data_IF_652568925511
#
_entry.id   IF_652568925511
#
_cell.length_a   1.000
_cell.length_b   1.000
_cell.length_c   1.000
_cell.angle_alpha   90.00
_cell.angle_beta   90.00
_cell.angle_gamma   90.00
#
_symmetry.space_group_name_H-M   'P 1'
#
loop_
_entity.id
_entity.type
_entity.pdbx_description
1 polymer ?
#
# COMPACT_ATOMS: atom_id res chain seq x y z
N UNK A 1 -8.47 57.83 -6.22
CA UNK A 1 -7.84 57.11 -7.78
C UNK A 1 -6.33 57.47 -7.63
N UNK A 2 -5.75 56.02 -7.62
CA UNK A 2 -4.25 55.89 -7.44
C UNK A 2 -4.14 54.80 -8.73
N UNK A 3 -3.42 55.59 -9.59
CA UNK A 3 -2.81 54.57 -10.78
C UNK A 3 -2.32 53.28 -10.42
N UNK A 4 -2.08 52.60 -11.38
CA UNK A 4 -1.38 50.83 -11.48
C UNK A 4 0.44 51.17 -11.47
N UNK A 5 0.87 50.77 -10.35
CA UNK A 5 2.50 50.58 -10.63
C UNK A 5 3.03 49.63 -11.58
N UNK A 6 3.51 49.99 -13.01
CA UNK A 6 3.92 49.37 -13.93
C UNK A 6 5.57 48.47 -13.45
N UNK A 7 5.14 47.14 -14.31
CA UNK A 7 6.77 46.02 -14.14
C UNK A 7 7.35 46.91 -14.94
N UNK A 8 9.02 46.72 -14.21
CA UNK A 8 10.22 46.53 -15.18
C UNK A 8 10.93 47.02 -13.80
N UNK A 9 12.14 46.38 -14.15
CA UNK A 9 13.54 46.88 -13.42
C UNK A 9 14.19 46.32 -12.40
N UNK A 10 14.63 44.78 -12.48
CA UNK A 10 15.59 44.50 -11.67
C UNK A 10 17.00 43.29 -12.96
N UNK A 11 17.57 43.97 -13.34
CA UNK A 11 18.81 43.35 -14.31
C UNK A 11 20.29 44.35 -14.01
N UNK A 12 21.07 43.98 -13.25
CA UNK A 12 22.22 44.41 -13.68
C UNK A 12 23.32 44.15 -12.09
N UNK A 13 24.07 43.22 -12.16
CA UNK A 13 25.92 44.04 -11.92
C UNK A 13 25.93 42.83 -10.89
N UNK A 14 27.00 42.12 -10.71
CA UNK A 14 28.26 42.48 -10.98
C UNK A 14 29.01 40.79 -10.60
N UNK A 15 30.00 40.64 -12.20
CA UNK A 15 31.08 39.74 -11.39
C UNK A 15 32.05 40.56 -11.07
N UNK A 16 32.17 39.01 -10.23
CA UNK A 16 34.02 39.28 -9.40
C UNK A 16 34.32 37.69 -9.06
N UNK A 17 35.53 37.88 -9.80
CA UNK A 17 36.68 36.71 -9.54
C UNK A 17 37.25 36.01 -8.56
N UNK A 18 37.26 35.48 -8.36
CA UNK A 18 37.85 34.56 -6.68
C UNK A 18 37.96 33.37 -6.30
N UNK A 19 38.91 32.38 -7.11
CA UNK A 19 39.82 31.45 -5.72
C UNK A 19 38.93 30.15 -5.79
N UNK A 20 39.19 29.13 -6.28
CA UNK A 20 39.32 27.59 -6.04
C UNK A 20 38.64 26.60 -4.85
N UNK A 21 38.08 26.11 -4.96
CA UNK A 21 37.45 24.99 -4.07
C UNK A 21 36.77 24.24 -4.60
N UNK A 22 37.47 23.29 -4.45
CA UNK A 22 36.60 22.19 -5.28
C UNK A 22 35.98 21.67 -4.42
N UNK A 23 34.98 21.77 -5.38
CA UNK A 23 33.70 21.63 -4.35
C UNK A 23 33.38 19.96 -4.80
N UNK A 24 33.72 18.89 -3.42
CA UNK A 24 33.13 17.89 -3.24
C UNK A 24 31.61 17.43 -4.11
N UNK A 25 31.21 16.75 -5.13
CA UNK A 25 30.31 16.28 -5.75
C UNK A 25 29.57 15.50 -4.41
N UNK A 26 28.58 15.29 -3.99
CA UNK A 26 28.15 14.27 -3.52
C UNK A 26 28.02 13.21 -3.87
N UNK A 27 28.25 12.14 -3.40
CA UNK A 27 28.09 10.60 -3.94
C UNK A 27 26.53 10.42 -4.06
N UNK A 28 26.26 10.21 -4.89
CA UNK A 28 24.48 9.83 -5.38
C UNK A 28 24.42 8.63 -4.71
N UNK A 29 22.92 8.28 -3.86
CA UNK A 29 22.44 7.29 -2.90
C UNK A 29 23.00 6.01 -3.84
N UNK A 30 23.67 5.22 -2.96
CA UNK A 30 24.11 3.86 -3.33
C UNK A 30 22.69 3.09 -4.03
N UNK A 31 23.30 2.66 -5.25
CA UNK A 31 22.56 1.38 -6.30
C UNK A 31 21.63 0.69 -5.69
N UNK A 32 20.60 0.86 -5.29
CA UNK A 32 18.98 -0.04 -4.67
C UNK A 32 19.48 -1.45 -5.18
N UNK A 33 20.01 -2.53 -4.55
CA UNK A 33 20.57 -3.54 -4.66
C UNK A 33 18.69 -4.42 -5.21
N UNK A 34 19.00 -4.46 -6.42
CA UNK A 34 18.10 -5.26 -7.97
C UNK A 34 17.91 -6.21 -6.93
N UNK A 35 16.36 -5.96 -7.38
CA UNK A 35 15.14 -7.35 -6.89
C UNK A 35 15.70 -8.08 -8.13
N UNK A 36 16.18 -9.22 -7.68
CA UNK A 36 16.16 -10.54 -9.04
C UNK A 36 15.34 -10.33 -10.14
N UNK A 37 15.68 -10.31 -11.79
CA UNK A 37 15.07 -10.03 -12.70
C UNK A 37 13.77 -11.18 -12.72
N UNK A 38 12.46 -11.15 -12.59
CA UNK A 38 11.71 -11.56 -12.81
C UNK A 38 11.61 -12.78 -13.68
N UNK A 39 12.03 -13.75 -13.18
CA UNK A 39 11.55 -15.68 -14.07
C UNK A 39 10.09 -15.44 -14.56
N UNK A 40 10.18 -15.05 -16.06
CA UNK A 40 8.98 -15.58 -16.30
C UNK A 40 8.66 -17.18 -16.32
N UNK A 41 8.00 -17.39 -15.01
CA UNK A 41 7.91 -18.72 -15.26
C UNK A 41 6.53 -18.98 -15.95
N UNK A 42 7.01 -20.27 -16.65
CA UNK A 42 5.59 -20.74 -17.66
C UNK A 42 4.66 -21.18 -16.68
N UNK A 43 3.81 -21.39 -17.42
CA UNK A 43 2.10 -22.20 -16.41
C UNK A 43 2.28 -23.00 -16.53
N UNK A 44 2.71 -23.96 -14.78
CA UNK A 44 2.05 -24.80 -14.86
C UNK A 44 0.90 -26.17 -15.78
N UNK A 45 1.57 -26.93 -15.85
CA UNK A 45 0.40 -27.61 -16.90
C UNK A 45 -1.07 -27.83 -16.23
N UNK A 46 -2.51 -26.79 -16.86
CA UNK A 46 -3.41 -26.84 -16.20
C UNK A 46 -3.94 -25.34 -15.10
N UNK A 47 -2.99 -24.45 -15.47
CA UNK A 47 -3.14 -23.08 -14.41
C UNK A 47 -3.24 -22.45 -16.26
N UNK A 48 -4.10 -21.17 -16.02
CA UNK A 48 -3.89 -19.79 -16.50
C UNK A 48 -2.78 -19.42 -16.94
N UNK A 49 -2.52 -18.56 -17.85
CA UNK A 49 -1.44 -17.64 -17.89
C UNK A 49 -1.08 -16.71 -16.76
N UNK A 50 -0.06 -16.57 -16.36
CA UNK A 50 0.13 -15.17 -14.98
C UNK A 50 -0.42 -13.86 -15.57
N UNK A 51 -1.26 -13.21 -14.50
CA UNK A 51 -1.12 -11.88 -15.03
C UNK A 51 0.21 -10.71 -15.15
N UNK A 52 -0.37 -10.05 -15.91
CA UNK A 52 1.13 -8.83 -16.43
C UNK A 52 1.50 -8.16 -14.72
N UNK A 53 0.43 -7.59 -14.32
CA UNK A 53 1.08 -7.10 -12.74
C UNK A 53 0.42 -8.15 -12.04
N UNK A 54 0.74 -7.97 -10.86
CA UNK A 54 0.40 -9.30 -9.48
C UNK A 54 -0.32 -8.36 -8.94
N UNK A 55 -1.19 -9.11 -8.84
CA UNK A 55 -3.00 -8.66 -8.04
C UNK A 55 -3.19 -9.86 -7.16
N UNK A 56 -3.32 -9.69 -6.04
CA UNK A 56 -3.63 -10.34 -4.52
C UNK A 56 -5.11 -10.33 -4.34
N UNK A 57 -5.71 -11.26 -4.83
CA UNK A 57 -6.99 -11.68 -4.16
C UNK A 57 -7.36 -12.38 -2.48
N UNK A 58 -8.37 -11.80 -1.74
CA UNK A 58 -8.44 -12.40 -0.37
C UNK A 58 -9.33 -13.24 -0.42
N UNK A 59 -9.02 -14.16 0.79
CA UNK A 59 -9.65 -14.64 1.47
C UNK A 59 -11.33 -15.11 1.57
N UNK A 60 -12.17 -15.71 0.59
CA UNK A 60 -13.78 -15.48 0.55
C UNK A 60 -14.26 -15.08 -0.82
N UNK A 61 -13.24 -14.48 -1.33
CA UNK A 61 -14.03 -13.84 -3.10
C UNK A 61 -13.61 -15.36 -4.10
N UNK A 62 -13.54 -16.41 -3.75
CA UNK A 62 -13.41 -17.66 -4.66
C UNK A 62 -14.43 -18.32 -3.90
N UNK A 63 -14.61 -18.59 -2.85
CA UNK A 63 -15.32 -19.55 -1.86
C UNK A 63 -15.90 -20.67 -2.68
N UNK A 64 -16.89 -20.07 -3.61
CA UNK A 64 -17.97 -21.10 -4.46
C UNK A 64 -16.75 -21.79 -4.97
N UNK A 65 -16.20 -21.33 -5.62
CA UNK A 65 -15.01 -22.44 -6.66
C UNK A 65 -13.72 -23.11 -6.22
N UNK A 66 -13.32 -22.69 -4.82
CA UNK A 66 -12.40 -22.65 -4.00
C UNK A 66 -12.52 -23.74 -2.74
N UNK A 67 -13.95 -23.53 -3.07
CA UNK A 67 -14.50 -24.19 -1.37
C UNK A 67 -14.24 -23.34 -0.40
N UNK A 68 -14.55 -24.18 1.10
CA UNK A 68 -14.22 -23.25 2.34
C UNK A 68 -13.47 -23.07 2.47
N UNK A 69 -12.49 -23.82 2.66
CA UNK A 69 -10.92 -24.34 3.23
C UNK A 69 -10.11 -23.19 2.78
N UNK A 70 -9.35 -22.42 3.31
CA UNK A 70 -8.26 -21.51 2.83
C UNK A 70 -7.40 -22.39 1.55
N UNK A 71 -6.74 -23.48 2.10
CA UNK A 71 -6.40 -24.42 1.44
C UNK A 71 -6.85 -24.51 -0.40
N UNK A 72 -7.85 -24.73 -0.54
CA UNK A 72 -8.75 -25.13 -1.41
C UNK A 72 -8.56 -23.50 -2.50
N UNK A 73 -8.88 -22.81 -1.55
CA UNK A 73 -9.10 -21.30 -2.47
C UNK A 73 -7.68 -20.71 -3.17
N UNK A 74 -6.49 -21.03 -2.10
CA UNK A 74 -4.94 -20.65 -2.77
C UNK A 74 -4.66 -21.16 -4.18
N UNK A 75 -5.47 -22.55 -4.06
CA UNK A 75 -4.91 -23.77 -5.09
C UNK A 75 -5.83 -23.45 -6.40
N UNK A 76 -7.10 -22.40 -6.23
CA UNK A 76 -8.55 -22.18 -7.22
C UNK A 76 -7.51 -20.77 -7.63
N UNK A 77 -6.75 -19.78 -7.11
CA UNK A 77 -6.47 -18.88 -7.05
C UNK A 77 -5.20 -18.96 -8.01
N UNK A 78 -4.18 -19.86 -7.78
CA UNK A 78 -3.52 -20.44 -8.16
C UNK A 78 -3.67 -20.84 -9.77
N UNK A 79 -4.51 -21.41 -10.06
CA UNK A 79 -5.00 -22.41 -11.40
C UNK A 79 -5.44 -20.91 -12.14
N UNK A 80 -6.06 -20.14 -11.80
CA UNK A 80 -6.52 -18.64 -12.43
C UNK A 80 -5.71 -17.75 -12.57
N UNK A 81 -4.18 -17.98 -12.31
CA UNK A 81 -2.82 -17.25 -12.87
C UNK A 81 -2.55 -16.15 -11.91
N UNK A 82 -3.60 -16.35 -10.52
CA UNK A 82 -2.95 -15.27 -9.41
C UNK A 82 -1.62 -15.35 -8.43
N UNK A 83 -0.26 -14.40 -8.48
CA UNK A 83 0.51 -15.08 -7.88
C UNK A 83 0.87 -14.75 -6.59
N UNK A 84 -0.06 -13.98 -6.10
CA UNK A 84 -0.21 -13.46 -4.44
C UNK A 84 -1.34 -13.63 -3.77
N UNK A 85 -1.16 -13.41 -2.29
CA UNK A 85 -2.57 -13.61 -1.36
C UNK A 85 -2.30 -12.00 -0.72
N UNK A 86 -3.80 -11.38 -0.53
CA UNK A 86 -4.11 -10.76 0.28
C UNK A 86 -4.96 -10.99 1.67
N UNK A 87 -4.05 -10.67 3.03
CA UNK A 87 -5.46 -11.74 4.18
C UNK A 87 -5.19 -10.19 5.41
N UNK A 88 -6.16 -9.70 5.50
CA UNK A 88 -6.14 -8.49 6.63
C UNK A 88 -6.34 -9.05 8.24
N UNK A 89 -7.02 -10.13 7.82
CA UNK A 89 -6.88 -10.60 9.28
C UNK A 89 -5.82 -12.04 9.90
N UNK A 90 -4.44 -11.84 8.90
CA UNK A 90 -3.88 -13.23 9.08
C UNK A 90 -3.13 -12.99 10.63
N UNK A 91 -3.12 -11.84 11.09
CA UNK A 91 -2.36 -11.81 12.58
C UNK A 91 -3.38 -12.04 13.11
N UNK A 92 -4.49 -12.29 13.01
CA UNK A 92 -5.18 -13.11 14.18
C UNK A 92 -5.78 -13.96 13.93
N UNK A 93 -5.44 -14.68 12.40
CA UNK A 93 -5.68 -16.83 12.56
C UNK A 93 -4.64 -17.16 13.21
N UNK A 94 -5.16 -18.50 13.89
CA UNK A 94 -4.29 -19.66 14.61
C UNK A 94 -2.80 -19.72 14.01
N UNK A 95 -1.89 -19.72 14.99
CA UNK A 95 -0.16 -19.97 14.28
C UNK A 95 -0.87 -20.94 13.79
N UNK A 96 -1.50 -22.60 13.68
CA UNK A 96 -1.25 -23.34 12.91
C UNK A 96 -1.92 -23.02 11.93
N UNK A 97 -2.52 -22.59 11.71
CA UNK A 97 -3.47 -21.85 10.10
C UNK A 97 -2.91 -20.92 9.68
N UNK A 98 -1.67 -20.15 10.36
CA UNK A 98 -0.89 -19.64 9.68
C UNK A 98 0.59 -20.13 8.58
N UNK A 99 0.62 -20.99 9.34
CA UNK A 99 2.07 -22.55 8.85
C UNK A 99 1.25 -22.82 8.03
N UNK A 100 0.04 -23.21 8.16
CA UNK A 100 -0.78 -24.43 6.68
C UNK A 100 -0.89 -23.12 5.53
N UNK A 101 -1.30 -21.96 5.63
CA UNK A 101 -1.58 -20.93 4.92
C UNK A 101 -0.09 -20.77 4.28
N UNK A 102 1.29 -20.57 4.97
CA UNK A 102 2.45 -20.36 4.15
C UNK A 102 3.33 -21.54 3.31
N UNK A 103 2.90 -22.36 4.18
CA UNK A 103 3.34 -24.06 3.63
C UNK A 103 2.60 -23.74 2.08
N UNK A 104 1.36 -23.73 2.42
CA UNK A 104 0.66 -23.94 0.71
C UNK A 104 1.14 -22.57 -0.34
N UNK A 105 1.26 -21.54 -0.13
CA UNK A 105 1.65 -20.61 -0.89
C UNK A 105 3.51 -20.78 -1.47
N UNK A 106 3.98 -21.12 -0.88
CA UNK A 106 5.38 -21.65 -1.06
C UNK A 106 4.98 -22.96 -1.95
N UNK A 107 4.84 -24.00 -1.43
CA UNK A 107 4.11 -25.09 -2.59
C UNK A 107 3.68 -24.73 -4.16
N UNK A 108 2.68 -23.57 -4.03
CA UNK A 108 2.28 -22.66 -5.55
C UNK A 108 3.07 -21.51 -5.68
N UNK A 109 4.45 -21.56 -5.36
CA UNK A 109 4.44 -20.29 -5.47
C UNK A 109 4.04 -18.90 -5.58
N UNK A 110 3.26 -18.60 -4.01
CA UNK A 110 2.64 -17.39 -4.28
C UNK A 110 3.02 -16.67 -2.82
N UNK A 111 3.29 -15.43 -3.25
CA UNK A 111 3.59 -14.31 -2.30
C UNK A 111 2.45 -13.73 -1.26
N UNK A 112 2.56 -13.78 -0.53
CA UNK A 112 1.80 -12.69 0.72
C UNK A 112 2.11 -11.18 0.49
N UNK A 113 0.76 -10.64 0.39
CA UNK A 113 0.72 -9.07 0.19
C UNK A 113 0.71 -8.50 1.75
N UNK A 114 -0.54 -7.32 2.06
CA UNK A 114 -0.24 -7.29 3.09
C UNK A 114 -1.29 -8.09 4.06
N UNK A 115 -1.12 -7.75 5.84
CA UNK A 115 -2.30 -7.82 6.64
C UNK A 115 -2.32 -6.71 7.40
N UNK A 116 -2.92 -6.53 9.06
CA UNK A 116 -3.22 -5.52 9.39
C UNK A 116 -2.20 -5.67 10.38
N UNK A 117 -1.33 -4.61 10.88
CA UNK A 117 -0.44 -4.98 11.69
C UNK A 117 -0.96 -4.90 12.91
N UNK A 118 -1.96 -4.13 13.59
CA UNK A 118 -1.80 -3.85 14.69
C UNK A 118 -3.90 -3.27 14.84
N UNK A 119 -4.27 -3.14 16.21
CA UNK A 119 -5.76 -2.89 16.32
C UNK A 119 -5.79 -1.36 16.14
N UNK A 120 -6.41 -1.25 14.85
CA UNK A 120 -7.11 0.39 14.60
C UNK A 120 -7.61 0.56 15.46
N UNK A 121 -7.42 2.00 15.86
CA UNK A 121 -8.57 2.31 16.56
C UNK A 121 -9.55 3.48 15.81
N UNK A 122 -10.31 3.10 15.64
CA UNK A 122 -11.32 3.76 14.96
C UNK A 122 -12.38 4.97 15.29
N UNK A 123 -12.32 5.12 16.53
CA UNK A 123 -13.14 6.10 17.13
C UNK A 123 -12.47 6.48 18.37
N UNK A 124 -11.15 6.24 18.86
CA UNK A 124 -11.04 7.40 19.55
C UNK A 124 -8.89 7.39 19.61
N UNK A 125 -8.74 8.54 19.83
CA UNK A 125 -7.34 9.15 19.45
C UNK A 125 -5.94 8.24 20.03
N UNK A 126 -5.70 7.49 19.01
CA UNK A 126 -4.48 6.81 18.93
C UNK A 126 -2.90 7.10 18.77
N UNK A 127 -2.11 7.22 17.93
CA UNK A 127 -0.94 7.69 17.60
C UNK A 127 -1.06 9.14 17.40
N UNK A 128 -2.15 9.37 17.10
CA UNK A 128 -2.19 11.11 16.95
C UNK A 128 -2.68 11.64 18.34
N UNK A 129 -3.04 11.21 19.29
CA UNK A 129 -2.53 11.62 20.71
C UNK A 129 -1.51 12.18 21.89
N UNK A 130 -0.39 11.28 21.09
CA UNK A 130 1.08 11.48 21.22
C UNK A 130 1.21 11.04 22.94
N UNK A 131 -0.07 10.30 23.25
CA UNK A 131 0.13 9.36 24.82
C UNK A 131 1.09 8.05 24.73
N UNK A 132 2.00 7.89 25.10
CA UNK A 132 2.98 7.20 25.71
C UNK A 132 2.24 5.59 25.92
N UNK A 133 1.42 5.86 26.85
CA UNK A 133 0.93 4.55 26.57
C UNK A 133 0.35 3.61 25.21
N UNK A 134 -0.50 4.53 24.80
CA UNK A 134 -1.02 4.25 23.23
C UNK A 134 -0.13 3.61 22.65
N UNK A 135 1.40 4.33 22.29
CA UNK A 135 2.76 3.77 21.56
C UNK A 135 2.95 2.94 21.82
N UNK A 136 3.60 2.71 23.17
CA UNK A 136 4.10 1.46 23.32
C UNK A 136 3.11 0.14 23.23
N UNK A 137 1.99 0.20 23.44
CA UNK A 137 0.55 -0.75 23.04
C UNK A 137 0.72 -0.93 21.22
N UNK A 138 0.39 -0.11 20.57
CA UNK A 138 0.82 -0.20 18.95
C UNK A 138 2.53 -0.56 19.04
N UNK A 139 3.86 -0.05 19.75
CA UNK A 139 4.92 -0.78 19.64
C UNK A 139 4.80 -2.11 19.96
N UNK A 140 4.27 -2.99 20.67
CA UNK A 140 4.14 -4.45 21.10
C UNK A 140 3.46 -4.67 20.04
N UNK A 141 2.38 -4.63 19.43
CA UNK A 141 1.34 -5.11 18.43
C UNK A 141 2.69 -5.24 16.82
N UNK A 142 3.27 -4.05 16.80
CA UNK A 142 4.15 -4.48 15.63
C UNK A 142 5.29 -5.28 16.17
N UNK A 143 5.97 -5.34 16.97
CA UNK A 143 6.80 -6.61 17.53
C UNK A 143 5.62 -7.92 17.20
N UNK A 144 4.73 -8.23 17.47
CA UNK A 144 4.29 -9.42 17.69
C UNK A 144 3.83 -9.15 15.75
N UNK A 145 3.08 -8.21 15.21
CA UNK A 145 3.13 -8.49 13.66
C UNK A 145 4.49 -9.16 13.38
N UNK A 146 5.49 -8.29 13.30
CA UNK A 146 7.03 -8.89 12.84
C UNK A 146 7.50 -10.39 12.85
N UNK A 147 6.88 -11.17 13.88
CA UNK A 147 6.96 -12.62 13.99
C UNK A 147 5.88 -13.28 12.88
N UNK A 148 4.45 -12.72 12.92
CA UNK A 148 3.40 -13.05 11.79
C UNK A 148 4.12 -12.72 10.84
N UNK A 149 4.40 -12.03 9.83
CA UNK A 149 5.17 -11.56 9.08
C UNK A 149 6.59 -12.67 8.43
N UNK A 150 7.15 -13.31 9.71
CA UNK A 150 8.40 -13.42 9.38
C UNK A 150 7.93 -15.28 9.06
N UNK A 151 6.66 -15.74 9.63
CA UNK A 151 5.85 -16.83 9.34
C UNK A 151 5.47 -16.97 8.34
N UNK A 152 4.57 -16.16 7.49
CA UNK A 152 3.71 -16.04 6.55
C UNK A 152 4.92 -15.27 5.26
N UNK A 153 6.10 -15.23 5.32
CA UNK A 153 7.07 -14.84 4.57
C UNK A 153 6.32 -13.28 3.92
N UNK A 154 5.54 -12.73 4.41
CA UNK A 154 5.05 -11.61 4.36
C UNK A 154 6.34 -10.32 4.32
N UNK A 155 6.19 -9.23 3.57
CA UNK A 155 7.16 -8.05 3.65
C UNK A 155 6.72 -6.73 4.08
N UNK A 156 5.22 -6.89 3.97
CA UNK A 156 4.38 -5.64 4.14
C UNK A 156 3.23 -6.00 4.82
N UNK A 157 3.03 -4.87 5.72
CA UNK A 157 2.20 -4.93 6.72
C UNK A 157 1.47 -3.45 6.43
N UNK A 158 -0.23 -3.43 6.84
CA UNK A 158 -0.74 -2.41 6.84
C UNK A 158 -0.87 -1.73 8.25
N UNK A 159 -0.63 -0.14 8.32
CA UNK A 159 -0.92 0.72 9.54
C UNK A 159 -1.50 1.35 9.59
N UNK A 160 -2.47 1.95 10.12
CA UNK A 160 -3.59 3.13 9.92
C UNK A 160 -3.54 4.14 11.44
N UNK A 161 -2.83 5.22 11.49
CA UNK A 161 -2.65 6.37 12.54
C UNK A 161 -3.79 5.97 13.91
N UNK A 162 -5.36 5.93 13.20
CA UNK A 162 -6.15 5.63 14.23
C UNK A 162 -7.25 7.43 13.99
N UNK A 163 -8.02 7.98 15.25
CA UNK A 163 -8.80 8.39 15.19
C UNK A 163 -7.86 9.65 15.72
N UNK A 164 -8.71 11.02 14.79
CA UNK A 164 -7.65 12.64 15.65
C UNK A 164 -8.28 12.48 16.90
N UNK A 165 -7.47 13.61 17.42
CA UNK A 165 -7.43 14.04 18.62
C UNK A 165 -8.29 15.70 18.57
N UNK A 166 -9.56 15.59 18.73
CA UNK A 166 -10.72 16.95 18.37
C UNK A 166 -9.93 17.90 19.48
N UNK A 167 -9.19 17.75 20.45
CA UNK A 167 -8.42 18.76 21.49
C UNK A 167 -6.90 19.36 21.14
N UNK A 168 -6.61 18.64 20.00
CA UNK A 168 -5.75 19.24 19.68
C UNK A 168 -5.14 19.42 18.24
N UNK A 169 -4.50 20.48 17.91
CA UNK A 169 -4.48 21.45 16.68
C UNK A 169 -3.55 20.03 15.46
N UNK A 170 -3.78 19.83 14.54
CA UNK A 170 -3.49 19.07 13.43
C UNK A 170 -1.84 18.92 13.07
N UNK A 171 -1.26 19.45 13.52
CA UNK A 171 0.08 19.53 13.29
C UNK A 171 0.79 19.11 14.29
N UNK A 172 0.48 18.92 15.62
CA UNK A 172 1.05 18.03 16.96
C UNK A 172 0.62 16.85 16.54
N UNK A 173 -0.72 16.76 16.29
CA UNK A 173 -1.09 15.40 15.82
C UNK A 173 -0.10 14.43 14.68
N UNK A 174 0.72 15.45 13.69
CA UNK A 174 1.42 14.75 13.06
C UNK A 174 2.53 14.85 13.64
N UNK A 175 3.09 15.09 14.29
CA UNK A 175 4.57 15.28 15.10
C UNK A 175 4.05 13.52 15.94
N UNK A 176 3.50 13.65 16.44
CA UNK A 176 3.10 12.52 17.64
C UNK A 176 2.97 11.16 16.28
N UNK A 177 2.48 11.26 15.67
CA UNK A 177 2.56 10.18 14.32
C UNK A 177 3.89 10.02 14.06
N UNK A 178 4.64 11.16 13.04
CA UNK A 178 5.77 10.47 13.05
C UNK A 178 6.74 9.92 14.14
N UNK A 179 6.71 10.05 15.23
CA UNK A 179 7.74 9.91 16.52
C UNK A 179 6.96 8.91 16.45
N UNK A 180 6.24 7.96 16.70
CA UNK A 180 5.78 6.76 16.65
C UNK A 180 6.34 5.76 15.19
N UNK A 181 5.95 6.21 14.53
CA UNK A 181 6.23 5.73 13.16
C UNK A 181 7.94 5.42 13.14
N UNK A 182 8.52 6.54 13.59
CA UNK A 182 9.99 6.50 13.19
C UNK A 182 10.57 5.51 14.68
N UNK A 183 9.96 5.28 15.81
CA UNK A 183 9.86 3.94 16.76
C UNK A 183 9.42 2.55 15.92
N UNK A 184 8.18 2.17 15.63
CA UNK A 184 7.67 1.61 14.26
C UNK A 184 8.81 0.85 13.58
N UNK A 185 9.75 1.94 12.59
CA UNK A 185 10.87 1.97 11.68
C UNK A 185 12.06 0.94 12.17
N UNK A 186 12.41 1.80 13.60
CA UNK A 186 13.67 0.89 14.01
C UNK A 186 13.34 -0.70 14.25
N UNK A 187 12.27 -0.76 14.16
CA UNK A 187 11.85 -2.56 15.23
C UNK A 187 11.74 -3.33 13.64
N UNK A 188 11.22 -2.54 12.63
CA UNK A 188 11.13 -3.20 11.11
C UNK A 188 12.39 -3.37 10.37
N UNK A 189 13.07 -2.42 10.02
CA UNK A 189 14.14 -2.20 9.47
C UNK A 189 15.44 -3.60 9.58
N UNK A 190 15.58 -4.20 10.86
CA UNK A 190 16.37 -5.15 11.03
C UNK A 190 16.06 -6.68 10.40
N UNK A 191 14.77 -5.91 10.21
CA UNK A 191 14.08 -7.43 9.05
C UNK A 191 13.75 -7.17 7.69
N UNK A 192 13.73 -6.17 7.45
CA UNK A 192 13.41 -6.02 5.58
C UNK A 192 12.07 -5.92 5.61
N UNK A 193 11.39 -5.50 6.91
CA UNK A 193 9.63 -5.52 6.65
C UNK A 193 8.91 -3.72 6.87
N UNK A 194 7.85 -3.94 5.83
CA UNK A 194 7.92 -2.46 5.82
C UNK A 194 6.09 -2.48 6.02
N UNK A 195 6.38 -0.96 6.92
CA UNK A 195 4.54 -1.08 7.51
C UNK A 195 4.28 0.06 6.24
N UNK A 196 2.55 -0.04 5.46
CA UNK A 196 3.04 0.63 4.82
C UNK A 196 1.22 1.23 4.97
N UNK A 197 1.23 2.92 5.21
CA UNK A 197 0.03 3.97 5.69
C UNK A 197 -0.76 3.73 4.42
N UNK A 198 -2.28 3.30 5.33
CA UNK A 198 -3.15 3.49 4.44
C UNK A 198 -4.42 4.52 4.56
N UNK A 199 -4.39 6.00 3.57
CA UNK A 199 -5.22 6.82 3.93
C UNK A 199 -6.35 6.05 3.58
N UNK A 200 -7.19 6.30 4.44
CA UNK A 200 -8.95 6.18 4.62
C UNK A 200 -9.95 7.32 4.05
N UNK A 201 -10.71 6.59 3.32
CA UNK A 201 -11.82 8.08 3.09
C UNK A 201 -12.51 8.46 3.94
N UNK A 202 -12.61 10.13 4.26
CA UNK A 202 -13.71 10.86 5.04
C UNK A 202 -15.37 10.13 5.20
N UNK A 203 -15.64 9.38 4.05
CA UNK A 203 -17.27 9.05 4.15
C UNK A 203 -17.57 7.28 4.57
N UNK A 204 -16.57 6.56 4.53
CA UNK A 204 -16.66 5.12 4.99
C UNK A 204 -16.15 5.41 6.24
N UNK A 205 -14.76 6.03 6.38
CA UNK A 205 -14.35 6.11 8.01
C UNK A 205 -13.93 7.71 8.76
N UNK A 206 -15.12 8.55 9.32
CA UNK A 206 -15.17 9.27 9.46
C UNK A 206 -14.38 9.78 10.78
N UNK A 207 -13.42 10.92 11.23
CA UNK A 207 -12.39 11.02 12.43
C UNK A 207 -11.45 10.46 12.32
N UNK A 208 -10.84 9.85 11.17
CA UNK A 208 -9.48 9.11 10.91
C UNK A 208 -8.39 10.12 10.83
N UNK A 209 -6.98 10.36 11.35
CA UNK A 209 -6.21 11.23 10.88
C UNK A 209 -5.50 11.26 9.55
N UNK A 210 -5.42 10.03 9.27
CA UNK A 210 -4.83 9.69 7.49
C UNK A 210 -5.99 9.82 6.56
N UNK A 211 -6.34 10.75 5.61
CA UNK A 211 -6.92 10.49 4.77
C UNK A 211 -6.83 11.19 3.10
N UNK A 212 -4.93 10.98 3.01
CA UNK A 212 -5.50 11.59 1.37
C UNK A 212 -3.47 11.05 1.12
N UNK A 213 -3.27 10.49 0.23
CA UNK A 213 -2.08 10.76 -0.52
C UNK A 213 -0.82 12.11 -0.19
N UNK A 214 -1.05 13.20 -0.07
CA UNK A 214 -0.23 14.04 0.42
C UNK A 214 0.57 14.03 1.86
N UNK A 215 -0.83 13.95 2.34
CA UNK A 215 -0.49 13.33 3.86
C UNK A 215 0.89 12.32 4.28
N UNK A 216 -0.06 11.33 3.68
CA UNK A 216 1.08 10.21 3.89
C UNK A 216 1.95 10.36 3.21
N UNK A 217 2.30 11.04 2.26
CA UNK A 217 3.90 11.45 1.51
C UNK A 217 4.95 11.99 2.24
N UNK A 218 3.73 13.53 3.05
CA UNK A 218 4.57 14.06 4.04
C UNK A 218 4.99 13.05 5.38
N UNK A 219 4.38 12.47 5.98
CA UNK A 219 4.74 11.58 7.12
C UNK A 219 6.18 10.90 6.47
N UNK A 220 5.72 9.87 5.17
CA UNK A 220 6.49 9.10 5.14
C UNK A 220 8.37 9.66 4.93
N UNK A 221 8.04 11.06 4.23
CA UNK A 221 9.46 11.59 4.10
C UNK A 221 9.68 12.16 5.77
N UNK A 222 8.72 12.45 6.52
CA UNK A 222 8.93 12.73 8.10
C UNK A 222 9.88 11.86 8.51
N UNK A 223 9.49 10.49 8.97
CA UNK A 223 9.87 9.30 9.16
C UNK A 223 11.15 9.08 8.83
N UNK A 224 11.24 9.26 7.29
CA UNK A 224 12.52 8.78 6.38
C UNK A 224 13.09 7.58 6.84
N UNK A 225 12.71 6.52 6.61
CA UNK A 225 13.05 5.51 6.81
C UNK A 225 12.30 4.24 5.26
N UNK A 226 13.10 3.07 5.05
CA UNK A 226 12.63 1.95 3.73
C UNK A 226 11.73 1.37 4.70
N UNK A 227 11.44 1.21 6.18
CA UNK A 227 10.71 0.34 6.81
C UNK A 227 8.84 1.49 7.22
N UNK A 228 9.20 2.84 6.79
CA UNK A 228 7.77 3.36 6.12
C UNK A 228 6.81 3.67 5.05
N UNK A 229 6.62 3.15 4.37
CA UNK A 229 6.14 3.66 3.31
C UNK A 229 4.55 3.99 3.02
N UNK A 230 3.83 3.86 1.82
CA UNK A 230 2.57 4.31 1.25
C UNK A 230 1.81 3.30 1.37
N UNK A 231 0.80 2.62 1.32
CA UNK A 231 -0.40 1.68 0.88
C UNK A 231 -1.07 2.66 -0.10
N UNK A 232 -1.03 3.12 -0.93
CA UNK A 232 -2.04 3.54 -2.06
C UNK A 232 -3.40 2.80 -2.76
N UNK A 233 -4.69 2.65 -1.48
CA UNK A 233 -5.82 2.40 -2.46
C UNK A 233 -6.56 3.14 -3.01
N UNK A 234 -6.96 2.87 -4.24
CA UNK A 234 -7.02 3.29 -5.31
C UNK A 234 -8.91 4.02 -5.21
N UNK A 235 -9.59 2.84 -4.29
CA UNK A 235 -10.97 2.98 -3.86
C UNK A 235 -11.14 4.45 -2.77
N UNK A 236 -10.47 4.37 -1.70
CA UNK A 236 -10.39 5.47 -0.46
C UNK A 236 -10.29 6.58 -1.23
N UNK A 237 -8.67 5.99 -2.40
CA UNK A 237 -7.97 7.74 -2.97
C UNK A 237 -9.23 8.52 -3.90
N UNK A 238 -9.65 7.87 -4.82
CA UNK A 238 -10.80 8.36 -5.76
C UNK A 238 -12.17 8.42 -5.03
N UNK A 239 -12.20 9.03 -4.02
CA UNK A 239 -13.22 9.14 -2.84
C UNK A 239 -12.86 10.50 -2.40
N UNK A 240 -11.66 10.44 -2.00
CA UNK A 240 -10.78 11.66 -1.06
C UNK A 240 -10.16 12.48 -1.69
N UNK A 241 -9.78 12.70 -3.23
CA UNK A 241 -8.78 13.49 -3.99
C UNK A 241 -9.34 13.33 -5.30
N UNK A 242 -9.42 12.08 -5.83
CA UNK A 242 -9.62 11.70 -7.51
C UNK A 242 -8.14 12.33 -7.87
N UNK A 243 -8.07 12.22 -9.10
CA UNK A 243 -6.77 12.60 -9.91
C UNK A 243 -5.40 11.77 -10.05
N UNK A 244 -5.71 10.18 -9.31
CA UNK A 244 -5.28 9.01 -9.40
C UNK A 244 -3.99 8.88 -9.91
N UNK A 245 -3.93 9.01 -10.89
CA UNK A 245 -2.49 8.95 -12.10
C UNK A 245 -1.33 9.55 -11.63
N UNK A 246 -1.42 11.44 -11.46
CA UNK A 246 -1.25 12.05 -10.97
C UNK A 246 -0.16 12.45 -9.95
N UNK A 247 -1.04 12.11 -8.92
CA UNK A 247 -0.70 11.56 -7.29
C UNK A 247 -0.44 10.50 -7.28
N UNK A 248 -0.44 9.69 -8.00
CA UNK A 248 0.92 7.52 -8.18
C UNK A 248 2.23 9.04 -8.41
N UNK A 249 1.86 9.73 -9.34
CA UNK A 249 3.00 10.14 -10.14
C UNK A 249 3.84 11.05 -8.62
N UNK A 250 3.56 12.10 -7.99
CA UNK A 250 3.95 12.93 -6.82
C UNK A 250 4.87 11.55 -5.57
N UNK A 251 3.61 10.59 -5.18
CA UNK A 251 4.16 9.89 -4.17
C UNK A 251 5.34 8.46 -4.90
N UNK A 252 5.59 7.98 -5.98
CA UNK A 252 5.85 7.32 -6.58
C UNK A 252 7.23 6.90 -5.27
N UNK A 253 8.03 7.28 -5.18
CA UNK A 253 9.22 7.01 -4.30
C UNK A 253 8.66 6.63 -3.11
N UNK A 254 7.24 7.08 -2.55
CA UNK A 254 7.02 6.17 -1.14
C UNK A 254 5.80 5.50 -1.39
N UNK A 255 5.27 5.02 -2.45
CA UNK A 255 4.37 3.98 -2.68
C UNK A 255 5.24 2.33 -2.59
N UNK A 256 4.59 1.47 -1.92
CA UNK A 256 5.07 0.34 -1.50
C UNK A 256 4.10 -0.85 -1.98
N UNK A 257 2.78 -0.61 -2.18
CA UNK A 257 1.53 -1.24 -1.93
C UNK A 257 0.69 -0.77 -2.42
N UNK A 258 -0.35 -1.16 -3.87
CA UNK A 258 -1.43 -0.55 -3.99
C UNK A 258 -2.58 -1.46 -3.50
N UNK A 259 -4.07 -0.88 -3.43
CA UNK A 259 -4.84 -1.58 -3.32
C UNK A 259 -6.09 -1.28 -4.27
N UNK A 260 -7.01 -2.18 -4.27
CA UNK A 260 -7.97 -1.84 -5.50
C UNK A 260 -9.36 -2.63 -5.19
N UNK A 261 -10.29 -1.64 -5.85
CA UNK A 261 -11.92 -1.78 -5.49
C UNK A 261 -12.06 -0.59 -6.37
N UNK A 262 -13.28 -0.57 -7.32
CA UNK A 262 -13.94 0.20 -8.03
C UNK A 262 -15.00 1.26 -7.15
N UNK A 263 -14.92 2.52 -7.57
CA UNK A 263 -16.33 3.22 -7.19
C UNK A 263 -17.34 3.45 -8.04
N UNK A 264 -18.60 3.96 -7.62
CA UNK A 264 -18.81 3.74 -5.99
C UNK A 264 -19.10 2.76 -5.22
N UNK A 265 -18.79 1.13 -5.96
CA UNK A 265 -19.85 -0.06 -5.51
C UNK A 265 -18.71 -0.70 -4.15
N UNK A 266 -17.39 -0.53 -4.44
CA UNK A 266 -16.21 -1.17 -3.93
C UNK A 266 -16.10 -2.65 -4.29
N UNK A 267 -16.46 -2.88 -5.43
CA UNK A 267 -16.31 -4.09 -6.64
C UNK A 267 -15.10 -4.07 -7.20
N UNK A 268 -14.92 -5.19 -8.21
CA UNK A 268 -14.23 -5.64 -9.23
C UNK A 268 -13.71 -4.52 -10.16
N UNK A 269 -12.70 -4.38 -10.88
CA UNK A 269 -12.41 -3.55 -11.87
C UNK A 269 -13.82 -3.08 -13.28
N UNK A 270 -13.99 -2.35 -13.62
CA UNK A 270 -15.00 -2.10 -14.72
C UNK A 270 -16.40 -2.02 -13.98
N UNK A 271 -16.92 -2.30 -12.92
CA UNK A 271 -18.27 -1.79 -12.12
C UNK A 271 -18.52 -0.59 -11.80
N UNK A 272 -17.67 0.29 -11.66
CA UNK A 272 -17.64 1.42 -11.22
C UNK A 272 -17.24 2.45 -12.21
N UNK A 273 -16.38 4.23 -11.21
CA UNK A 273 -16.09 4.89 -12.39
C UNK A 273 -14.47 4.98 -12.87
N UNK A 274 -13.61 4.42 -11.91
CA UNK A 274 -12.44 4.20 -12.34
C UNK A 274 -12.10 3.88 -13.31
N UNK A 275 -10.80 4.43 -14.50
CA UNK A 275 -10.32 3.91 -15.20
C UNK A 275 -9.35 2.94 -15.32
N UNK A 276 -9.49 1.53 -14.85
CA UNK A 276 -8.30 0.64 -14.27
C UNK A 276 -7.19 0.20 -15.21
N UNK A 277 -7.91 0.53 -16.45
CA UNK A 277 -6.88 -0.13 -17.59
C UNK A 277 -5.89 1.00 -17.91
N UNK A 278 -6.16 2.43 -17.70
CA UNK A 278 -5.35 3.11 -17.29
C UNK A 278 -4.00 3.07 -16.51
N UNK A 279 -4.99 2.98 -15.06
CA UNK A 279 -3.94 3.20 -14.36
C UNK A 279 -3.03 1.92 -13.58
N UNK A 280 -3.48 0.83 -13.99
CA UNK A 280 -2.69 -0.37 -14.62
C UNK A 280 -1.67 -0.13 -15.47
N UNK A 281 -2.36 0.31 -16.68
CA UNK A 281 -1.21 0.10 -17.47
C UNK A 281 0.30 1.57 -17.44
N UNK A 282 -0.48 2.77 -16.46
CA UNK A 282 0.48 3.40 -15.64
C UNK A 282 1.08 2.96 -15.19
N UNK A 283 0.80 2.29 -14.00
CA UNK A 283 1.71 1.40 -12.74
C UNK A 283 2.81 1.10 -13.06
N UNK A 284 2.35 0.06 -14.40
CA UNK A 284 3.41 -1.19 -15.06
C UNK A 284 4.14 -0.29 -15.53
N UNK A 285 4.13 0.75 -16.59
CA UNK A 285 4.96 1.57 -17.03
C UNK A 285 6.41 2.33 -16.28
N UNK A 286 5.74 2.53 -15.32
CA UNK A 286 6.52 3.02 -14.16
C UNK A 286 7.95 2.05 -13.71
N UNK A 287 7.66 0.54 -13.80
CA UNK A 287 7.67 -0.51 -13.41
C UNK A 287 7.84 -0.90 -12.33
N UNK A 288 6.53 -1.20 -11.73
CA UNK A 288 6.39 -1.46 -10.58
C UNK A 288 6.09 -3.18 -10.92
N UNK A 289 6.83 -3.84 -9.71
CA UNK A 289 6.91 -5.15 -9.23
C UNK A 289 6.20 -5.51 -7.98
N UNK A 290 5.33 -4.49 -7.24
CA UNK A 290 5.03 -5.22 -5.89
C UNK A 290 3.67 -5.72 -6.13
N UNK A 291 2.79 -5.48 -5.41
CA UNK A 291 1.74 -6.40 -5.30
C UNK A 291 0.46 -5.46 -5.27
N UNK A 292 -0.54 -5.41 -5.78
CA UNK A 292 -2.31 -4.79 -6.25
C UNK A 292 -3.02 -5.81 -5.03
N UNK A 293 -3.47 -5.67 -4.19
CA UNK A 293 -4.37 -6.28 -3.28
C UNK A 293 -5.96 -5.86 -3.66
N UNK A 294 -6.43 -7.20 -4.02
CA UNK A 294 -8.35 -6.96 -4.61
C UNK A 294 -8.87 -6.83 -3.29
N UNK A 295 -8.91 -5.67 -2.68
CA UNK A 295 -9.29 -5.29 -1.57
C UNK A 295 -11.10 -5.04 -1.65
N UNK A 296 -11.54 -5.96 -2.35
CA UNK A 296 -13.20 -5.37 -2.87
C UNK A 296 -14.25 -6.58 -2.76
N UNK A 297 -15.36 -6.36 -2.79
CA UNK A 297 -16.23 -7.24 -3.29
C UNK A 297 -16.25 -7.58 -4.51
N UNK A 298 -17.31 -8.61 -4.53
CA UNK A 298 -17.72 -9.24 -5.88
C UNK A 298 -19.06 -8.80 -6.06
N UNK A 299 -19.23 -8.06 -7.97
CA UNK A 299 -20.58 -7.52 -7.87
C UNK A 299 -21.93 -8.03 -8.15
N UNK A 300 -21.79 -9.68 -8.28
CA UNK A 300 -22.20 -10.45 -7.93
C UNK A 300 -21.96 -11.48 -7.78
N UNK A 301 -23.34 -12.64 -7.36
CA UNK A 301 -23.29 -14.01 -6.05
C UNK A 301 -22.87 -14.78 -6.69
N UNK A 302 -21.84 -15.74 -5.85
CA UNK A 302 -21.96 -17.33 -6.75
C UNK A 302 -20.81 -17.39 -7.54
N UNK A 303 -20.79 -18.51 -7.99
CA UNK A 303 -19.87 -18.81 -9.50
C UNK A 303 -19.94 -17.76 -10.33
N UNK A 304 -20.70 -16.91 -10.80
CA UNK A 304 -20.84 -16.26 -11.86
C UNK A 304 -19.75 -15.02 -11.67
N UNK A 305 -20.42 -14.64 -10.35
CA UNK A 305 -19.66 -13.55 -9.89
C UNK A 305 -17.94 -13.57 -9.60
N UNK A 306 -17.35 -14.99 -9.27
CA UNK A 306 -16.21 -15.33 -8.98
C UNK A 306 -15.59 -14.92 -10.50
N UNK A 307 -16.05 -15.43 -11.27
CA UNK A 307 -16.34 -15.51 -12.96
C UNK A 307 -16.08 -13.79 -13.23
N UNK A 308 -16.50 -13.08 -13.23
CA UNK A 308 -17.00 -12.09 -13.21
C UNK A 308 -15.65 -11.07 -13.13
N UNK A 309 -15.03 -11.65 -11.65
CA UNK A 309 -13.83 -10.38 -11.23
C UNK A 309 -12.70 -10.80 -11.70
N UNK A 310 -12.64 -12.42 -12.19
CA UNK A 310 -11.78 -12.64 -13.09
C UNK A 310 -11.42 -12.14 -14.20
N UNK A 311 -12.43 -11.99 -14.78
CA UNK A 311 -12.86 -11.68 -16.49
C UNK A 311 -12.36 -9.95 -16.41
N UNK A 312 -13.13 -9.62 -15.34
CA UNK A 312 -12.27 -8.15 -15.36
C UNK A 312 -10.95 -7.79 -14.86
N UNK A 313 -10.60 -8.57 -14.33
CA UNK A 313 -9.28 -8.61 -14.41
C UNK A 313 -8.15 -8.50 -15.38
N UNK A 314 -8.33 -9.76 -15.95
CA UNK A 314 -8.15 -10.04 -17.71
C UNK A 314 -8.14 -9.02 -18.59
N UNK A 315 -9.62 -8.18 -18.50
CA UNK A 315 -10.15 -6.80 -19.02
C UNK A 315 -9.15 -5.72 -19.07
N UNK A 316 -8.30 -5.55 -17.60
CA UNK A 316 -8.12 -4.32 -17.49
C UNK A 316 -6.13 -4.42 -16.76
N UNK A 317 -6.00 -5.66 -17.38
CA UNK A 317 -4.97 -5.93 -16.73
C UNK A 317 -3.80 -5.09 -18.17
N UNK A 318 -2.47 -4.79 -17.36
CA UNK A 318 -1.63 -3.48 -18.33
C UNK A 318 -0.87 -4.95 -19.40
N UNK A 319 -0.49 -4.37 -20.46
CA UNK A 319 -0.06 -4.98 -21.72
C UNK A 319 1.46 -4.82 -21.97
#
# INVERSE_FOLDING_TARGET
>A
MREPMKRKEFLGVALAAGAGSALRVPEGPAPRRGIAPRVVQEAAPGRNAPFNLDYAPHFGMFRQSGGEDPIGQLQFMADQGFRSLEDNDMAGRPVIEQERIASEMDRLGMRMGVFVAHTIAWSEPNLASGREDAREAFLSEIRASAEVARRVNARWMTVVPGHVDLRQPIDYQTAHVVESLKRAAELLEPHDLVMVLEPLNRRDHPGLFLTGIPQAHLICKAVDSPSCKILDDLYHQQISEGNLIPNIDLAWDEIAYFQIGDNPGRDEPTTGEINYRNVFQHIHDKGYEGILGMEHGNSREGVEGERAVIEAYRTVDAT
#
